data_IF_738435387398
#
_entry.id   IF_738435387398
#
_cell.length_a   1.000
_cell.length_b   1.000
_cell.length_c   1.000
_cell.angle_alpha   90.00
_cell.angle_beta   90.00
_cell.angle_gamma   90.00
#
_symmetry.space_group_name_H-M   'P 1'
#
loop_
_entity.id
_entity.type
_entity.pdbx_description
1 polymer ?
#
# COMPACT_ATOMS: atom_id res chain seq x y z
N UNK A 1 2.30 -24.00 5.73
CA UNK A 1 1.38 -23.28 4.97
C UNK A 1 1.74 -21.74 4.93
N UNK A 2 2.49 -21.22 4.11
CA UNK A 2 3.09 -19.66 4.29
C UNK A 2 2.03 -19.07 3.84
N UNK A 3 2.51 -17.64 4.86
CA UNK A 3 1.45 -16.38 4.88
C UNK A 3 1.99 -15.36 4.62
N UNK A 4 0.88 -14.21 3.99
CA UNK A 4 1.87 -12.96 3.84
C UNK A 4 0.70 -12.59 4.41
N UNK A 5 1.05 -11.48 5.48
CA UNK A 5 0.14 -10.31 5.86
C UNK A 5 1.10 -8.95 4.93
N UNK A 6 -0.25 -8.20 4.67
CA UNK A 6 -0.09 -6.75 4.11
C UNK A 6 -0.65 -5.59 5.00
N UNK A 7 0.25 -4.82 5.06
CA UNK A 7 -0.37 -3.76 6.06
C UNK A 7 -0.15 -2.46 5.16
N UNK A 8 -1.06 -2.24 5.94
CA UNK A 8 -1.29 -0.65 5.38
C UNK A 8 -0.47 0.19 5.88
N UNK A 9 -0.98 1.47 5.79
CA UNK A 9 -0.35 2.81 6.21
C UNK A 9 -0.64 2.90 7.81
N UNK A 10 1.06 3.72 8.16
CA UNK A 10 1.16 3.09 9.71
C UNK A 10 1.19 5.06 10.28
N UNK A 11 1.41 6.10 9.13
CA UNK A 11 1.32 7.27 9.74
C UNK A 11 1.68 7.87 10.77
N UNK A 12 2.80 7.21 11.31
CA UNK A 12 3.75 7.53 12.72
C UNK A 12 3.00 7.02 13.63
N UNK A 13 2.11 5.58 14.11
CA UNK A 13 1.82 5.15 14.96
C UNK A 13 2.32 3.93 15.28
N UNK A 14 3.89 3.61 15.91
CA UNK A 14 4.73 2.66 16.11
C UNK A 14 3.94 1.74 17.01
N UNK A 15 2.86 2.04 18.17
CA UNK A 15 2.58 1.14 18.67
C UNK A 15 1.35 0.06 18.23
N UNK A 16 0.84 0.67 17.22
CA UNK A 16 -0.45 -0.03 16.25
C UNK A 16 0.46 -0.95 15.11
N UNK A 17 1.40 -0.27 14.56
CA UNK A 17 2.26 -1.37 13.69
C UNK A 17 2.64 -2.45 14.75
N UNK A 18 3.57 -2.56 15.86
CA UNK A 18 3.56 -3.63 17.00
C UNK A 18 2.51 -4.37 16.92
N UNK A 19 1.85 -3.42 17.90
CA UNK A 19 -0.02 -4.30 18.37
C UNK A 19 -0.49 -5.57 17.02
N UNK A 20 -0.12 -5.18 15.77
CA UNK A 20 -0.43 -5.80 14.70
C UNK A 20 0.62 -7.31 14.19
N UNK A 21 1.80 -6.61 14.53
CA UNK A 21 2.37 -7.71 14.47
C UNK A 21 2.94 -9.01 15.52
N UNK A 22 2.38 -8.53 16.97
CA UNK A 22 2.39 -9.01 17.85
C UNK A 22 1.13 -10.23 17.52
N UNK A 23 -0.33 -9.74 17.27
CA UNK A 23 -1.05 -10.51 16.65
C UNK A 23 -0.79 -11.75 15.80
N UNK A 24 -0.13 -11.46 14.58
CA UNK A 24 0.87 -12.01 13.53
C UNK A 24 1.95 -12.89 14.12
N UNK A 25 1.62 -13.11 15.18
CA UNK A 25 2.69 -13.78 16.05
C UNK A 25 4.34 -13.13 16.20
N UNK A 26 3.96 -11.92 15.40
CA UNK A 26 5.89 -11.54 15.76
C UNK A 26 6.19 -11.73 17.49
N UNK A 27 8.06 -11.61 17.64
CA UNK A 27 8.60 -12.06 18.81
C UNK A 27 9.61 -11.01 18.50
N UNK A 28 9.47 -9.73 19.59
CA UNK A 28 10.79 -9.05 19.27
C UNK A 28 10.83 -8.44 17.77
N UNK A 29 11.66 -8.46 17.39
CA UNK A 29 12.40 -7.61 15.98
C UNK A 29 12.24 -9.46 14.85
N UNK A 30 11.98 -10.35 15.31
CA UNK A 30 11.60 -11.65 14.57
C UNK A 30 10.08 -12.05 14.05
N UNK A 31 9.83 -12.21 12.69
CA UNK A 31 8.56 -13.14 11.94
C UNK A 31 8.90 -14.77 12.49
N UNK A 32 7.51 -15.02 12.52
CA UNK A 32 7.39 -16.41 12.01
C UNK A 32 7.79 -16.85 11.18
N UNK A 33 8.61 -18.38 10.97
CA UNK A 33 9.39 -18.88 9.63
C UNK A 33 7.99 -19.03 8.58
N UNK A 34 7.22 -18.63 8.81
CA UNK A 34 5.97 -19.00 7.41
C UNK A 34 5.46 -17.91 7.31
N UNK A 35 6.26 -16.62 7.94
CA UNK A 35 5.19 -15.34 7.57
C UNK A 35 5.99 -14.63 6.79
N UNK A 36 5.62 -13.89 5.78
CA UNK A 36 5.89 -12.23 5.10
C UNK A 36 4.91 -11.53 5.14
N UNK A 37 6.04 -10.01 5.91
CA UNK A 37 4.57 -9.16 5.68
C UNK A 37 5.71 -7.87 5.05
N UNK A 38 4.29 -7.38 4.25
CA UNK A 38 4.39 -6.76 3.03
C UNK A 38 3.43 -5.53 3.85
N UNK A 39 4.59 -4.14 4.01
CA UNK A 39 4.32 -3.02 4.49
C UNK A 39 3.95 -2.00 3.27
N UNK A 40 2.97 -1.53 3.18
CA UNK A 40 2.63 -0.51 1.79
C UNK A 40 3.09 0.66 1.65
N UNK A 41 3.69 1.40 2.43
CA UNK A 41 4.25 2.65 2.18
C UNK A 41 3.37 3.48 3.66
N UNK A 42 3.78 4.99 3.70
CA UNK A 42 2.93 5.80 4.60
C UNK A 42 3.29 5.28 6.47
N UNK A 43 4.64 4.73 6.48
CA UNK A 43 4.93 4.54 7.92
C UNK A 43 5.18 6.11 8.50
N UNK A 44 5.30 7.23 8.05
CA UNK A 44 5.31 8.56 8.46
C UNK A 44 4.41 9.67 8.03
N UNK A 45 3.75 10.20 9.41
CA UNK A 45 2.64 10.82 8.61
C UNK A 45 2.14 11.35 10.02
N UNK A 46 1.23 12.94 10.15
CA UNK A 46 0.55 13.45 11.20
C UNK A 46 0.34 12.57 13.02
N UNK A 47 1.10 11.30 12.72
CA UNK A 47 0.91 9.97 13.72
C UNK A 47 1.78 10.86 15.08
N UNK A 48 1.91 10.09 16.08
CA UNK A 48 2.78 11.04 17.79
C UNK A 48 4.01 10.40 17.24
N UNK A 49 4.60 9.60 16.46
CA UNK A 49 5.49 8.89 16.49
C UNK A 49 6.28 8.57 15.21
N UNK A 50 6.35 9.26 13.86
CA UNK A 50 7.31 8.48 13.18
C UNK A 50 8.66 8.39 12.85
N UNK A 51 9.46 8.77 13.89
CA UNK A 51 10.59 8.63 14.00
C UNK A 51 10.49 7.01 14.84
N UNK A 52 9.96 6.59 15.74
CA UNK A 52 9.93 5.39 16.19
C UNK A 52 8.99 4.15 15.21
N UNK A 53 8.33 4.77 14.32
CA UNK A 53 7.69 3.83 13.31
C UNK A 53 8.85 3.58 11.92
N UNK A 54 9.98 4.23 12.01
CA UNK A 54 10.99 4.01 11.68
C UNK A 54 11.89 2.90 11.95
N UNK A 55 12.07 3.72 13.17
CA UNK A 55 13.34 2.32 14.09
C UNK A 55 12.83 1.36 14.16
N UNK A 56 11.55 1.54 14.41
CA UNK A 56 10.53 -0.13 14.47
C UNK A 56 11.03 -1.24 13.05
N UNK A 57 11.05 -0.61 11.87
CA UNK A 57 10.86 -1.11 10.73
C UNK A 57 12.22 -1.19 9.98
N UNK A 58 13.52 -0.39 10.66
CA UNK A 58 14.96 -0.47 10.51
C UNK A 58 15.11 -1.82 11.44
N UNK A 59 14.66 -2.44 12.87
CA UNK A 59 15.13 -3.41 13.33
C UNK A 59 14.25 -4.84 12.40
N UNK A 60 12.91 -4.87 11.63
CA UNK A 60 12.48 -5.79 11.31
C UNK A 60 12.33 -5.94 9.64
N UNK A 61 13.03 -4.90 8.96
CA UNK A 61 13.54 -5.42 7.77
C UNK A 61 14.95 -6.13 7.97
N UNK A 62 15.79 -6.66 8.97
CA UNK A 62 16.42 -7.49 8.90
C UNK A 62 15.94 -8.82 8.91
N UNK A 63 14.73 -9.09 9.52
CA UNK A 63 14.51 -10.14 8.91
C UNK A 63 14.22 -10.65 6.91
N UNK A 64 14.42 -11.68 6.57
CA UNK A 64 14.21 -11.89 5.27
C UNK A 64 12.78 -11.52 4.58
N UNK A 65 11.80 -12.31 5.70
CA UNK A 65 10.46 -12.15 5.79
C UNK A 65 9.84 -10.86 5.85
N UNK A 66 10.51 -9.29 5.49
CA UNK A 66 9.96 -8.42 5.67
C UNK A 66 10.13 -7.52 4.31
N UNK A 67 9.05 -6.67 3.64
CA UNK A 67 9.14 -6.06 2.48
C UNK A 67 8.80 -4.90 2.65
N UNK A 68 9.66 -3.71 2.59
CA UNK A 68 9.18 -2.62 2.82
C UNK A 68 8.29 -2.21 1.32
N UNK A 69 7.04 -1.06 1.37
CA UNK A 69 6.96 -0.41 0.14
C UNK A 69 7.36 1.36 0.63
N UNK A 70 7.08 1.85 -0.55
CA UNK A 70 7.31 3.41 -0.57
C UNK A 70 5.81 3.83 -0.45
N UNK A 71 5.37 4.93 -0.04
CA UNK A 71 4.15 5.73 0.56
C UNK A 71 4.57 6.98 -0.45
N UNK A 72 3.54 7.87 -0.63
CA UNK A 72 3.49 9.14 -0.65
C UNK A 72 4.34 10.33 0.03
N UNK A 73 4.43 10.07 1.82
CA UNK A 73 4.89 10.72 2.75
C UNK A 73 6.31 10.22 3.00
N UNK A 74 6.39 8.99 2.50
CA UNK A 74 8.06 8.94 2.21
C UNK A 74 8.59 9.38 0.70
N UNK A 75 8.05 9.26 0.03
CA UNK A 75 8.55 10.13 -1.42
C UNK A 75 8.85 11.17 -1.57
N UNK A 76 7.94 12.29 -0.96
CA UNK A 76 8.27 13.50 -0.46
C UNK A 76 9.46 13.75 -0.22
N UNK A 77 10.65 12.74 0.40
CA UNK A 77 12.01 13.35 0.96
C UNK A 77 12.97 12.63 -0.10
N UNK A 78 12.14 11.76 -1.03
CA UNK A 78 13.44 11.12 -1.77
C UNK A 78 13.94 11.83 -3.47
N UNK A 79 14.65 11.34 -4.22
CA UNK A 79 15.08 12.47 -5.02
C UNK A 79 13.91 12.89 -6.45
N UNK A 80 13.32 14.27 -6.51
CA UNK A 80 12.43 14.60 -7.03
C UNK A 80 11.69 14.58 -6.48
N UNK A 81 10.88 14.49 -5.17
CA UNK A 81 10.11 14.24 -4.45
C UNK A 81 9.64 15.80 -4.42
N UNK A 82 8.01 15.94 -4.10
CA UNK A 82 7.48 17.41 -4.14
C UNK A 82 7.30 17.34 -2.66
N UNK A 83 7.29 18.48 -2.08
CA UNK A 83 7.01 18.75 0.02
C UNK A 83 5.89 18.83 -0.46
N UNK A 84 4.46 18.28 0.27
CA UNK A 84 3.25 18.35 0.68
C UNK A 84 3.00 18.16 1.94
N UNK A 85 3.43 17.93 2.63
CA UNK A 85 3.30 18.21 4.00
C UNK A 85 3.52 19.22 4.61
N UNK A 86 2.54 19.73 5.94
CA UNK A 86 2.93 21.23 6.48
C UNK A 86 3.67 20.22 8.17
N UNK A 87 4.19 19.00 8.06
CA UNK A 87 4.55 19.08 9.65
C UNK A 87 5.48 17.50 9.20
N UNK A 88 6.74 18.50 9.03
CA UNK A 88 8.07 17.41 7.73
C UNK A 88 8.61 16.74 8.99
N UNK A 89 8.92 15.62 8.57
CA UNK A 89 9.79 14.42 8.95
C UNK A 89 11.13 15.14 9.78
N UNK A 90 11.76 14.99 10.89
CA UNK A 90 12.89 15.27 11.16
C UNK A 90 13.97 14.55 10.51
N UNK A 91 15.37 15.65 10.38
CA UNK A 91 16.53 15.61 9.96
C UNK A 91 16.58 13.69 9.62
N UNK A 92 16.77 13.03 10.55
CA UNK A 92 16.96 11.53 11.10
C UNK A 92 16.55 10.75 10.14
N UNK A 93 15.08 10.98 10.48
CA UNK A 93 14.02 10.73 9.60
C UNK A 93 14.27 10.45 8.27
N UNK A 94 14.36 11.64 7.77
CA UNK A 94 14.68 12.18 6.28
C UNK A 94 15.99 11.10 5.40
N UNK A 95 17.06 11.34 6.17
CA UNK A 95 18.28 10.84 6.30
C UNK A 95 18.20 9.16 5.76
N UNK A 96 17.22 8.74 6.76
CA UNK A 96 17.34 7.23 6.70
C UNK A 96 16.26 6.56 5.46
N UNK A 97 15.43 7.17 5.33
CA UNK A 97 14.36 6.80 3.89
C UNK A 97 15.05 7.39 2.67
N UNK A 98 16.35 8.60 2.95
CA UNK A 98 16.73 8.26 1.48
C UNK A 98 17.80 6.78 1.92
N UNK A 99 18.65 6.33 2.97
CA UNK A 99 19.55 5.72 2.86
C UNK A 99 18.89 4.12 2.77
N UNK A 100 17.48 3.88 2.77
CA UNK A 100 16.72 2.80 2.45
C UNK A 100 16.54 2.74 0.99
N UNK A 101 15.95 3.48 0.62
CA UNK A 101 16.00 3.73 -0.56
C UNK A 101 17.30 3.47 -1.45
N UNK A 102 18.46 4.19 -1.31
CA UNK A 102 20.00 3.61 -1.79
C UNK A 102 20.15 2.29 -1.96
N UNK A 103 20.22 1.88 -0.94
CA UNK A 103 20.02 0.33 -0.64
C UNK A 103 19.32 -0.35 -1.34
N UNK A 104 17.59 -0.35 -1.68
CA UNK A 104 17.10 -0.77 -2.15
C UNK A 104 15.87 -1.85 -0.80
N UNK A 105 15.87 -1.17 0.20
CA UNK A 105 14.93 -1.83 1.34
C UNK A 105 13.93 -1.16 0.63
N UNK A 106 13.95 -0.03 0.30
CA UNK A 106 12.31 0.50 -0.06
C UNK A 106 12.35 0.54 -1.38
N UNK A 107 10.95 0.04 -1.52
CA UNK A 107 10.33 -0.84 -3.31
C UNK A 107 9.01 0.19 -3.62
N UNK A 108 8.63 0.34 -4.69
CA UNK A 108 7.53 1.05 -5.16
C UNK A 108 6.39 -0.42 -4.59
N UNK A 109 6.70 -1.31 -5.37
CA UNK A 109 5.85 -2.60 -5.57
C UNK A 109 6.33 -4.04 -5.42
N UNK A 110 5.26 -4.87 -4.99
CA UNK A 110 5.50 -6.48 -4.66
C UNK A 110 4.45 -6.92 -5.31
N UNK A 111 4.86 -8.18 -5.80
CA UNK A 111 3.43 -9.04 -6.27
C UNK A 111 3.47 -10.27 -5.63
N UNK A 112 2.22 -10.83 -5.60
CA UNK A 112 1.92 -11.78 -4.97
C UNK A 112 0.63 -13.49 -5.51
N UNK A 113 0.70 -14.05 -5.21
CA UNK A 113 -0.25 -15.20 -5.72
C UNK A 113 -1.13 -15.73 -4.55
N UNK A 114 -2.18 -16.01 -4.35
CA UNK A 114 -3.33 -16.85 -3.56
C UNK A 114 -3.82 -17.64 -4.51
N UNK A 115 -4.13 -18.68 -4.47
CA UNK A 115 -4.47 -19.45 -5.65
C UNK A 115 -3.97 -19.28 -6.80
N UNK A 116 -5.27 -18.81 -7.77
CA UNK A 116 -4.62 -18.99 -8.75
C UNK A 116 -4.87 -17.35 -9.50
N UNK A 117 -4.66 -16.44 -8.56
CA UNK A 117 -4.85 -14.71 -8.74
C UNK A 117 -3.76 -14.25 -8.52
N UNK A 118 -3.17 -13.76 -9.23
CA UNK A 118 -2.07 -12.51 -8.71
C UNK A 118 -2.29 -11.35 -8.61
N UNK A 119 -1.89 -10.57 -7.40
CA UNK A 119 -1.65 -9.60 -6.90
C UNK A 119 -1.15 -8.29 -7.06
N UNK A 120 -1.11 -7.36 -7.90
CA UNK A 120 -0.14 -6.01 -8.01
C UNK A 120 0.11 -5.38 -6.30
N UNK A 121 1.07 -5.60 -5.05
CA UNK A 121 1.07 -4.68 -4.49
C UNK A 121 1.89 -3.51 -4.74
N UNK A 122 1.05 -2.35 -4.21
CA UNK A 122 1.32 -1.35 -3.74
C UNK A 122 0.93 -0.02 -3.54
N UNK A 123 1.40 1.31 -2.89
CA UNK A 123 0.89 2.39 -1.84
C UNK A 123 -0.48 2.68 -2.12
N UNK A 124 -0.68 3.29 -3.16
CA UNK A 124 -2.21 3.56 -3.73
C UNK A 124 -3.11 2.86 -5.02
N UNK A 125 -2.67 1.65 -5.83
CA UNK A 125 -2.88 1.13 -6.62
C UNK A 125 -2.45 1.61 -8.04
N UNK A 126 -1.99 0.47 -8.91
CA UNK A 126 -2.13 1.06 -10.38
C UNK A 126 -3.13 1.98 -11.35
N UNK A 127 -3.19 2.91 -11.41
CA UNK A 127 -4.24 3.42 -12.38
C UNK A 127 -3.98 2.67 -13.67
N UNK A 128 -5.19 2.86 -14.41
CA UNK A 128 -5.28 2.11 -15.89
C UNK A 128 -4.51 3.21 -16.81
N UNK A 129 -4.04 4.10 -16.57
CA UNK A 129 -2.81 4.84 -17.60
C UNK A 129 -1.97 4.34 -16.79
N UNK A 130 -1.70 4.31 -15.80
CA UNK A 130 -0.45 3.97 -15.69
C UNK A 130 -0.07 2.91 -15.99
N UNK A 131 -0.45 1.93 -15.56
CA UNK A 131 -0.45 0.53 -16.39
C UNK A 131 -0.24 0.66 -18.19
N UNK A 132 -1.14 1.01 -19.11
CA UNK A 132 -0.97 1.36 -20.46
C UNK A 132 0.79 1.60 -21.02
N UNK A 133 0.79 2.92 -19.92
CA UNK A 133 2.40 3.31 -19.62
C UNK A 133 3.47 2.72 -19.41
N UNK A 134 3.13 1.72 -18.71
CA UNK A 134 4.03 0.18 -18.22
C UNK A 134 4.14 -0.30 -19.57
N UNK A 135 3.48 -0.40 -20.48
CA UNK A 135 3.52 -1.52 -21.75
C UNK A 135 2.76 -2.52 -21.70
N UNK A 136 1.86 -2.20 -20.55
CA UNK A 136 0.35 -3.07 -20.55
C UNK A 136 0.68 -4.63 -19.76
N UNK A 137 1.40 -4.51 -18.97
CA UNK A 137 2.41 -6.18 -18.47
C UNK A 137 0.84 -6.79 -18.21
N UNK A 138 1.12 -8.05 -18.49
CA UNK A 138 -0.12 -9.29 -18.55
C UNK A 138 -0.20 -9.80 -16.77
N UNK A 139 1.54 -10.16 -16.11
CA UNK A 139 1.45 -10.25 -14.66
C UNK A 139 1.83 -9.04 -14.07
N UNK A 140 1.62 -9.10 -12.79
CA UNK A 140 1.74 -9.19 -12.04
C UNK A 140 3.16 -8.38 -11.10
N UNK A 141 3.74 -9.70 -11.58
CA UNK A 141 5.05 -9.89 -11.33
C UNK A 141 6.12 -8.56 -12.03
N UNK A 142 5.84 -8.75 -13.20
CA UNK A 142 5.89 -7.55 -14.40
C UNK A 142 5.86 -6.41 -14.04
N UNK A 143 4.67 -6.54 -13.84
CA UNK A 143 4.22 -4.90 -13.43
C UNK A 143 5.15 -4.13 -11.59
N UNK A 144 4.97 -5.03 -10.87
CA UNK A 144 5.90 -4.35 -9.71
C UNK A 144 7.37 -4.34 -10.38
N UNK A 145 8.11 -5.37 -11.13
CA UNK A 145 9.40 -4.93 -11.85
C UNK A 145 9.60 -4.04 -12.40
N UNK A 146 8.72 -3.50 -13.45
CA UNK A 146 8.48 -2.47 -14.20
C UNK A 146 8.54 -0.55 -13.23
N UNK A 147 7.46 -1.52 -12.20
CA UNK A 147 7.56 0.10 -11.09
C UNK A 147 9.08 0.32 -10.55
N UNK A 148 9.37 -0.55 -10.40
CA UNK A 148 10.64 -0.49 -9.06
C UNK A 148 11.50 0.03 -9.97
N UNK A 149 11.44 -0.13 -11.45
CA UNK A 149 13.05 -0.18 -12.49
C UNK A 149 12.42 1.69 -13.04
N UNK A 150 11.63 2.24 -12.61
CA UNK A 150 10.86 3.29 -13.67
C UNK A 150 9.99 4.29 -12.28
N UNK A 151 11.67 4.81 -11.49
CA UNK A 151 10.81 6.19 -10.64
C UNK A 151 10.14 7.21 -11.25
N UNK A 152 10.15 7.74 -12.13
CA UNK A 152 9.51 9.05 -12.73
C UNK A 152 8.13 8.64 -12.97
N UNK A 153 7.39 7.87 -12.95
CA UNK A 153 6.20 7.67 -13.01
C UNK A 153 5.20 7.24 -11.63
N UNK A 154 6.62 7.39 -10.24
CA UNK A 154 5.39 7.22 -9.42
C UNK A 154 5.40 8.23 -8.15
N UNK A 155 6.18 9.55 -9.24
CA UNK A 155 5.32 10.82 -8.20
C UNK A 155 4.96 11.67 -8.82
N UNK A 156 3.56 10.59 -9.67
CA UNK A 156 2.80 12.18 -10.44
C UNK A 156 1.73 12.20 -9.42
N UNK A 157 1.18 13.30 -8.38
CA UNK A 157 -0.01 13.64 -7.63
C UNK A 157 -1.31 14.04 -8.63
N UNK A 158 -1.35 14.15 -9.96
CA UNK A 158 -2.67 14.88 -10.11
C UNK A 158 -3.02 15.81 -9.67
N UNK A 159 -4.28 15.67 -10.19
CA UNK A 159 -5.66 16.59 -8.98
C UNK A 159 -5.75 16.06 -7.97
N UNK A 160 -5.30 15.73 -6.77
CA UNK A 160 -4.92 15.81 -5.31
C UNK A 160 -5.56 14.06 -5.89
N UNK A 161 -4.62 13.10 -6.60
CA UNK A 161 -4.84 12.09 -6.31
C UNK A 161 -6.03 11.62 -7.40
N UNK A 162 -6.92 12.26 -7.89
CA UNK A 162 -8.21 12.19 -8.59
C UNK A 162 -7.76 11.79 -10.01
N UNK A 163 -7.35 12.75 -10.54
CA UNK A 163 -6.88 12.04 -11.71
C UNK A 163 -6.29 10.50 -12.05
N UNK A 164 -6.77 10.03 -13.41
CA UNK A 164 -6.80 8.89 -13.82
C UNK A 164 -5.23 8.85 -14.18
N UNK A 165 -4.58 9.77 -14.44
CA UNK A 165 -2.72 9.64 -14.51
C UNK A 165 -2.37 9.92 -12.89
N UNK A 166 -2.32 10.03 -11.63
CA UNK A 166 -1.72 9.65 -10.74
C UNK A 166 -1.25 8.48 -10.90
N UNK A 167 0.02 8.89 -9.92
CA UNK A 167 0.74 7.69 -9.81
C UNK A 167 0.59 6.43 -9.04
N UNK A 168 1.19 5.83 -8.56
CA UNK A 168 0.80 4.80 -7.74
C UNK A 168 1.14 5.10 -6.45
N UNK A 169 1.58 5.94 -6.21
CA UNK A 169 1.93 6.55 -4.55
C UNK A 169 0.74 7.50 -4.56
N UNK A 170 -0.16 7.81 -5.09
CA UNK A 170 -1.32 9.02 -4.89
C UNK A 170 -2.83 8.82 -5.81
N UNK A 171 -2.70 7.93 -6.00
CA UNK A 171 -4.16 7.24 -6.79
C UNK A 171 -4.98 7.19 -5.99
N UNK A 172 -6.41 8.18 -6.20
CA UNK A 172 -7.51 8.12 -5.00
C UNK A 172 -8.15 6.85 -5.62
N UNK A 173 -8.48 5.70 -4.23
CA UNK A 173 -9.39 4.53 -4.28
C UNK A 173 -10.36 4.46 -5.92
N UNK A 174 -11.08 5.31 -5.53
CA UNK A 174 -12.42 6.20 -6.39
C UNK A 174 -12.25 6.18 -7.26
N UNK A 175 -11.58 7.71 -7.94
CA UNK A 175 -11.72 8.76 -8.91
C UNK A 175 -10.92 8.00 -9.99
N UNK A 176 -9.69 8.05 -9.38
CA UNK A 176 -8.60 7.37 -10.56
C UNK A 176 -8.08 5.79 -9.96
N UNK A 177 -8.23 5.13 -9.44
CA UNK A 177 -8.18 3.62 -9.46
C UNK A 177 -9.65 2.83 -9.84
N UNK A 178 -10.13 2.91 -9.21
CA UNK A 178 -11.42 1.73 -8.98
C UNK A 178 -12.36 2.66 -10.84
N UNK A 179 -12.60 4.13 -10.67
CA UNK A 179 -13.59 3.83 -12.07
C UNK A 179 -13.14 3.95 -13.15
N UNK A 180 -11.62 4.16 -13.87
CA UNK A 180 -10.99 3.94 -14.89
C UNK A 180 -10.93 2.05 -15.23
N UNK A 181 -10.88 1.60 -14.28
CA UNK A 181 -10.68 0.54 -14.33
C UNK A 181 -11.96 -0.27 -14.64
N UNK A 182 -12.93 -0.13 -13.85
CA UNK A 182 -14.03 -0.36 -14.21
C UNK A 182 -15.00 0.10 -15.83
N UNK A 183 -14.40 0.90 -16.20
CA UNK A 183 -14.32 1.36 -17.59
C UNK A 183 -13.87 1.00 -18.46
N UNK A 184 -12.49 0.15 -18.28
CA UNK A 184 -12.29 -0.89 -19.09
C UNK A 184 -12.70 -1.80 -19.63
N UNK A 185 -12.78 -1.77 -21.16
CA UNK A 185 -13.55 -2.80 -22.31
C UNK A 185 -12.48 -4.28 -22.38
N UNK A 186 -11.07 -4.17 -22.04
CA UNK A 186 -10.53 -5.36 -21.86
C UNK A 186 -10.44 -6.21 -20.98
N UNK A 187 -9.25 -7.50 -20.54
CA UNK A 187 -8.94 -8.25 -20.10
C UNK A 187 -8.42 -7.27 -18.31
N UNK A 188 -8.53 -7.23 -17.40
CA UNK A 188 -8.11 -6.72 -16.02
C UNK A 188 -6.72 -7.76 -16.01
N UNK A 189 -5.57 -7.83 -15.93
CA UNK A 189 -4.63 -8.71 -15.97
C UNK A 189 -4.51 -9.68 -14.52
N UNK A 190 -4.49 -8.71 -13.42
CA UNK A 190 -4.27 -8.77 -11.89
C UNK A 190 -5.23 -8.47 -11.42
N UNK A 191 -5.23 -8.91 -9.94
CA UNK A 191 -6.15 -8.34 -8.64
C UNK A 191 -4.66 -6.81 -8.29
N UNK A 192 -5.40 -6.41 -7.40
CA UNK A 192 -4.63 -4.98 -6.77
C UNK A 192 -4.94 -5.33 -5.42
N UNK A 193 -3.28 -4.80 -4.49
CA UNK A 193 -4.05 -5.05 -2.93
C UNK A 193 -2.96 -3.18 -2.79
N UNK A 194 -4.16 -2.47 -1.87
CA UNK A 194 -3.43 -0.66 -1.52
C UNK A 194 -3.90 -0.40 -0.52
N UNK A 195 -2.23 0.29 -0.17
CA UNK A 195 -3.44 1.09 1.06
C UNK A 195 -4.00 3.13 0.66
N UNK A 196 -3.34 4.08 0.96
CA UNK A 196 -3.15 5.21 0.67
C UNK A 196 -4.89 5.93 0.88
N UNK A 197 -5.97 5.22 0.32
CA UNK A 197 -7.15 5.88 0.21
C UNK A 197 -8.36 4.82 0.52
N UNK A 198 -9.38 5.31 0.87
CA UNK A 198 -10.28 3.90 0.66
C UNK A 198 -11.60 4.77 -0.01
N UNK A 199 -12.60 3.98 -0.68
CA UNK A 199 -13.72 4.22 -0.56
C UNK A 199 -14.96 4.20 0.28
N UNK A 200 -14.72 3.97 1.19
CA UNK A 200 -15.08 4.31 2.64
C UNK A 200 -14.92 5.35 3.59
N UNK A 201 -15.40 5.83 4.67
CA UNK A 201 -14.99 6.31 5.80
C UNK A 201 -15.16 5.65 6.83
N UNK A 202 -13.80 4.48 7.38
CA UNK A 202 -14.20 4.09 8.91
C UNK A 202 -14.48 4.13 9.44
N UNK A 203 -14.24 5.44 9.82
CA UNK A 203 -15.08 6.05 11.14
C UNK A 203 -16.38 6.12 11.67
N UNK A 204 -17.36 6.71 10.50
CA UNK A 204 -18.57 6.66 10.15
C UNK A 204 -19.39 5.65 9.47
N UNK A 205 -18.58 5.12 9.13
CA UNK A 205 -19.08 3.81 8.38
C UNK A 205 -20.12 4.32 7.12
N UNK A 206 -19.48 5.34 6.50
CA UNK A 206 -20.22 5.81 5.56
C UNK A 206 -19.37 5.44 3.84
N UNK A 207 -20.27 5.49 2.86
CA UNK A 207 -19.32 5.49 1.71
C UNK A 207 -18.93 7.01 1.12
N UNK A 208 -18.00 6.43 0.53
CA UNK A 208 -17.11 7.92 -0.25
C UNK A 208 -17.16 7.64 -2.12
N UNK A 209 -18.02 6.86 -2.92
CA UNK A 209 -18.05 7.01 -4.22
C UNK A 209 -18.86 7.01 -4.95
N UNK A 210 -18.65 6.64 -6.13
CA UNK A 210 -20.24 6.61 -6.96
C UNK A 210 -21.16 5.53 -7.03
N UNK A 211 -22.00 5.58 -7.14
CA UNK A 211 -23.01 4.30 -7.17
C UNK A 211 -22.83 2.97 -7.58
N UNK A 212 -21.98 3.06 -8.95
CA UNK A 212 -21.28 1.73 -9.36
C UNK A 212 -19.80 1.00 -8.69
N UNK A 213 -19.26 1.66 -8.23
CA UNK A 213 -18.06 0.81 -7.29
C UNK A 213 -18.80 0.55 -5.81
N UNK A 214 -20.16 1.37 -5.10
CA UNK A 214 -20.68 0.48 -3.84
C UNK A 214 -21.43 -0.49 -4.64
N UNK A 215 -21.69 -0.95 -5.54
CA UNK A 215 -22.90 -1.99 -5.72
C UNK A 215 -21.86 -3.35 -6.48
N UNK A 216 -20.21 -3.13 -6.42
CA UNK A 216 -19.41 -3.62 -6.69
C UNK A 216 -18.55 -4.38 -5.44
N UNK A 217 -18.29 -3.29 -3.94
CA UNK A 217 -17.51 -3.58 -2.72
C UNK A 217 -18.26 -4.04 -1.82
N UNK A 218 -17.53 -4.88 -1.13
CA UNK A 218 -17.58 -5.33 0.57
C UNK A 218 -16.81 -4.69 1.09
N UNK A 219 -17.21 -4.43 2.35
CA UNK A 219 -16.42 -3.80 3.08
C UNK A 219 -16.57 -4.68 4.11
N UNK A 220 -14.90 -5.35 5.23
CA UNK A 220 -14.70 -5.31 6.57
C UNK A 220 -14.63 -4.13 7.35
N UNK A 221 -15.46 -3.58 8.08
CA UNK A 221 -15.55 -2.45 9.11
C UNK A 221 -14.59 -3.00 10.06
N UNK A 222 -14.10 -4.38 10.63
CA UNK A 222 -13.98 -4.22 11.95
C UNK A 222 -12.15 -4.48 11.78
N UNK A 223 -12.18 -5.29 10.44
CA UNK A 223 -10.27 -5.08 10.00
C UNK A 223 -10.12 -4.08 8.94
N UNK A 224 -11.16 -3.25 8.83
CA UNK A 224 -10.40 -2.14 8.15
C UNK A 224 -10.04 -2.29 6.34
N UNK A 225 -11.09 -3.59 5.74
CA UNK A 225 -10.39 -3.82 4.09
C UNK A 225 -12.00 -3.41 3.20
N UNK A 226 -11.28 -3.07 2.31
CA UNK A 226 -12.87 -2.79 1.49
C UNK A 226 -12.21 -4.07 0.07
N UNK A 227 -13.20 -4.59 -0.51
CA UNK A 227 -12.64 -5.32 -1.72
C UNK A 227 -13.66 -4.87 -2.77
N UNK A 228 -13.50 -4.78 -3.92
CA UNK A 228 -14.13 -4.38 -5.15
C UNK A 228 -13.56 -5.16 -6.30
N UNK A 229 -14.57 -5.88 -6.63
CA UNK A 229 -14.54 -6.39 -7.95
C UNK A 229 -14.43 -5.69 -9.18
N UNK A 230 -13.48 -5.86 -10.35
CA UNK A 230 -13.18 -4.81 -11.36
C UNK A 230 -12.60 -5.93 -12.28
N UNK A 231 -13.54 -5.86 -13.40
CA UNK A 231 -12.80 -7.14 -14.63
C UNK A 231 -13.20 -8.36 -14.18
N UNK A 232 -13.32 -8.89 -12.96
CA UNK A 232 -13.26 -10.41 -12.59
C UNK A 232 -11.95 -10.61 -11.54
N UNK A 233 -11.48 -9.19 -11.46
CA UNK A 233 -10.06 -9.12 -10.40
C UNK A 233 -10.74 -8.42 -8.95
N UNK A 234 -10.13 -9.03 -8.10
CA UNK A 234 -10.15 -8.28 -6.94
C UNK A 234 -9.01 -7.27 -6.95
N UNK A 235 -9.59 -5.94 -6.58
CA UNK A 235 -9.04 -5.03 -5.66
C UNK A 235 -9.40 -4.81 -4.23
N UNK A 236 -7.99 -4.72 -3.60
CA UNK A 236 -8.28 -5.17 -1.93
C UNK A 236 -7.38 -3.91 -1.33
N UNK A 237 -8.57 -2.83 -0.86
CA UNK A 237 -8.19 -1.83 0.40
C UNK A 237 -7.70 -2.14 1.54
N UNK A 238 -6.34 -1.88 2.15
CA UNK A 238 -5.78 -1.82 3.25
C UNK A 238 -5.57 -1.18 4.26
N UNK A 239 -6.07 0.05 3.77
CA UNK A 239 -5.47 1.34 4.68
C UNK A 239 -6.87 1.71 6.04
N UNK A 240 -5.95 1.32 6.99
CA UNK A 240 -6.46 1.55 8.57
C UNK A 240 -7.58 2.73 8.84
N UNK A 241 -7.13 3.77 8.24
CA UNK A 241 -7.07 5.43 8.31
C UNK A 241 -7.01 5.90 9.53
N UNK A 242 -5.58 5.60 10.32
CA UNK A 242 -5.09 6.17 11.59
C UNK A 242 -5.15 7.60 11.73
N UNK A 243 -4.69 8.32 10.79
CA UNK A 243 -5.19 9.41 10.80
C UNK A 243 -4.14 9.88 12.01
N UNK A 244 -4.46 11.53 12.93
CA UNK A 244 -3.45 11.91 14.02
C UNK A 244 -3.81 10.42 14.82
N UNK A 245 -4.73 9.86 15.22
CA UNK A 245 -5.05 9.41 16.71
C UNK A 245 -5.37 8.07 16.60
N UNK A 246 -4.85 7.13 15.79
CA UNK A 246 -4.92 6.06 15.42
C UNK A 246 -6.06 5.32 14.76
N UNK A 247 -6.35 4.16 14.88
CA UNK A 247 -7.39 3.21 14.91
C UNK A 247 -7.74 1.92 15.82
N UNK A 248 -9.27 2.61 16.32
CA UNK A 248 -9.91 1.71 17.67
C UNK A 248 -9.54 0.12 17.34
N UNK A 249 -9.74 0.04 16.25
CA UNK A 249 -9.92 -1.74 16.01
C UNK A 249 -9.67 -1.20 14.44
N UNK A 250 -8.37 -2.22 13.89
CA UNK A 250 -8.10 -2.57 12.48
C UNK A 250 -7.23 -3.83 11.84
N UNK A 251 -7.04 -4.79 11.03
CA UNK A 251 -6.11 -5.38 11.15
C UNK A 251 -5.11 -5.53 9.29
N UNK A 252 -4.45 -6.41 9.70
CA UNK A 252 -4.04 -6.77 8.47
C UNK A 252 -4.13 -7.22 7.85
N UNK A 253 -3.91 -7.70 6.47
CA UNK A 253 -4.71 -8.28 5.27
C UNK A 253 -4.07 -9.81 5.27
N UNK A 254 -4.23 -10.80 5.54
CA UNK A 254 -4.10 -12.25 5.84
C UNK A 254 -4.03 -12.95 4.63
N UNK A 255 -3.09 -13.51 3.81
CA UNK A 255 -3.34 -14.05 2.40
C UNK A 255 -2.62 -15.77 3.22
N UNK A 256 -3.28 -16.60 3.33
CA UNK A 256 -2.84 -17.61 3.51
C UNK A 256 -3.00 -18.75 2.13
N UNK A 257 -1.62 -19.25 2.33
CA UNK A 257 -0.98 -20.23 1.24
C UNK A 257 -0.15 -19.08 0.01
N UNK A 258 0.01 -18.39 0.36
CA UNK A 258 0.20 -17.07 -0.31
C UNK A 258 1.62 -17.28 -1.08
N UNK A 259 2.65 -16.96 -2.22
CA UNK A 259 3.20 -16.88 -2.39
C UNK A 259 4.10 -15.17 -2.67
N UNK A 260 5.12 -14.61 -2.56
CA UNK A 260 5.95 -13.58 -3.35
C UNK A 260 6.32 -13.80 -4.83
N UNK A 261 6.06 -13.26 -5.28
CA UNK A 261 6.37 -13.20 -6.45
C UNK A 261 7.78 -12.14 -7.14
N UNK A 262 8.67 -12.89 -8.06
CA UNK A 262 9.87 -12.25 -8.05
C UNK A 262 9.77 -10.81 -8.19
#
# INVERSE_FOLDING_TARGET
MTRIAVIGDVGGHPDQLRRALDDLGARGDRLPADLTVIQVGDLVDRGPDSLGALDLVERLARDPGWVQLTGNHEAQYLEGGTVFTREPLADAGVRRLREWWATGLLRVAAAVRVGDEDFLVCHAGLTLRCWRELGEPSAAADAAAALNARPALIGREGDHGRDPASGPLWAESGAALHEPWMGYAGVVPFGQIHGHSTVVRFRDRTWHCEGRIRNRAQVDWESRHVRVRVGGRRFIGVDPGHGRTGAESWRPLVLADAILLG
#
